data_IF_726499783648
#
_entry.id   IF_726499783648
#
_cell.length_a   1.000
_cell.length_b   1.000
_cell.length_c   1.000
_cell.angle_alpha   90.00
_cell.angle_beta   90.00
_cell.angle_gamma   90.00
#
_symmetry.space_group_name_H-M   'P 1'
#
loop_
_entity.id
_entity.type
_entity.pdbx_description
1 polymer ?
#
# COMPACT_ATOMS: atom_id res chain seq x y z
N UNK A 1 12.98 -15.59 -6.60
CA UNK A 1 12.18 -15.44 -6.75
C UNK A 1 11.40 -14.32 -5.33
N UNK A 2 10.73 -13.50 -5.50
CA UNK A 2 10.17 -12.93 -4.74
C UNK A 2 8.84 -13.45 -4.13
N UNK A 3 8.85 -12.88 -2.67
CA UNK A 3 7.38 -13.34 -2.06
C UNK A 3 7.05 -12.01 -1.37
N UNK A 4 5.45 -11.78 -1.71
CA UNK A 4 4.80 -10.71 -1.15
C UNK A 4 3.89 -11.42 -0.70
N UNK A 5 3.20 -11.18 0.61
CA UNK A 5 2.51 -11.36 1.54
C UNK A 5 0.92 -10.49 1.14
N UNK A 6 -0.21 -10.74 0.94
CA UNK A 6 -1.44 -10.11 1.22
C UNK A 6 -2.52 -10.01 2.63
N UNK A 7 -1.64 -8.88 3.28
CA UNK A 7 -2.00 -8.94 4.42
C UNK A 7 -2.05 -7.94 5.25
N UNK A 8 -3.05 -7.66 5.98
CA UNK A 8 -2.92 -6.23 6.66
C UNK A 8 -3.12 -6.80 8.81
N UNK A 9 -2.42 -8.09 8.73
CA UNK A 9 -2.32 -9.22 9.91
C UNK A 9 -0.96 -8.68 10.68
N UNK A 10 -0.84 -7.48 11.46
CA UNK A 10 0.67 -8.30 11.95
C UNK A 10 1.09 -9.44 12.55
N UNK A 11 0.42 -10.26 12.95
CA UNK A 11 0.36 -10.99 14.21
C UNK A 11 0.74 -12.05 13.14
N UNK A 12 0.32 -12.13 11.79
CA UNK A 12 0.78 -12.95 10.78
C UNK A 12 2.33 -12.58 10.23
N UNK A 13 2.39 -11.35 9.80
CA UNK A 13 3.30 -10.79 9.37
C UNK A 13 4.70 -10.87 10.21
N UNK A 14 4.26 -10.68 11.52
CA UNK A 14 5.62 -10.86 12.86
C UNK A 14 6.10 -12.70 12.67
N UNK A 15 4.70 -13.90 12.37
CA UNK A 15 4.97 -14.87 12.46
C UNK A 15 6.35 -15.46 11.19
N UNK A 16 6.11 -14.72 10.37
CA UNK A 16 6.43 -15.06 8.49
C UNK A 16 7.93 -14.17 8.62
N UNK A 17 8.16 -13.18 9.07
CA UNK A 17 9.57 -12.29 8.28
C UNK A 17 10.48 -13.24 9.05
N UNK A 18 10.74 -13.90 10.25
CA UNK A 18 11.92 -14.23 10.77
C UNK A 18 12.24 -15.53 10.03
N UNK A 19 11.33 -15.96 8.86
CA UNK A 19 11.78 -16.60 8.45
C UNK A 19 12.62 -16.57 6.93
N UNK A 20 12.71 -15.32 6.94
CA UNK A 20 13.75 -14.60 6.13
C UNK A 20 13.44 -14.72 4.37
N UNK A 21 12.52 -14.98 4.01
CA UNK A 21 11.18 -15.42 3.05
C UNK A 21 10.44 -14.54 2.50
N UNK A 22 10.10 -13.77 2.92
CA UNK A 22 9.26 -12.45 2.08
C UNK A 22 10.32 -11.54 1.95
N UNK A 23 9.49 -10.50 0.85
CA UNK A 23 10.34 -9.75 -0.01
C UNK A 23 9.70 -8.28 0.38
N UNK A 24 7.93 -8.24 0.58
CA UNK A 24 7.06 -7.35 0.57
C UNK A 24 6.09 -7.81 0.81
N UNK A 25 4.73 -6.82 1.38
CA UNK A 25 3.82 -6.89 1.70
C UNK A 25 2.99 -6.11 0.92
N UNK A 26 1.60 -6.32 0.66
CA UNK A 26 0.70 -6.03 -0.12
C UNK A 26 -0.58 -5.65 0.84
N UNK A 27 -1.34 -4.59 1.18
CA UNK A 27 -2.10 -4.39 2.10
C UNK A 27 -3.20 -3.38 0.91
N UNK A 28 -4.45 -3.48 1.85
CA UNK A 28 -5.39 -3.03 1.25
C UNK A 28 -6.60 -2.13 2.29
N UNK A 29 -7.46 -1.45 1.82
CA UNK A 29 -8.26 -0.99 3.18
C UNK A 29 -9.20 -1.90 3.64
N UNK A 30 -9.47 -2.90 3.40
CA UNK A 30 -10.40 -4.26 4.01
C UNK A 30 -9.74 -4.66 4.94
N UNK A 31 -8.18 -5.18 4.25
CA UNK A 31 -6.97 -5.90 5.38
C UNK A 31 -7.13 -5.38 6.22
N UNK A 32 -6.66 -4.04 5.98
CA UNK A 32 -6.55 -2.95 7.40
C UNK A 32 -7.37 -2.68 8.11
N UNK A 33 -8.78 -2.56 7.76
CA UNK A 33 -9.86 -2.66 8.84
C UNK A 33 -10.16 -3.61 9.31
N UNK A 34 -9.44 -4.91 9.34
CA UNK A 34 -10.01 -6.09 10.13
C UNK A 34 -8.99 -6.01 11.40
N UNK A 35 -7.68 -5.13 11.60
CA UNK A 35 -6.75 -5.11 12.67
C UNK A 35 -7.89 -3.94 13.31
N UNK A 36 -8.43 -3.07 13.05
CA UNK A 36 -9.10 -2.09 14.04
C UNK A 36 -8.07 -1.23 14.13
N UNK A 37 -8.71 0.17 14.82
CA UNK A 37 -7.78 1.28 15.52
C UNK A 37 -7.49 2.23 13.65
N UNK A 38 -6.46 2.63 14.13
CA UNK A 38 -5.76 3.67 13.51
C UNK A 38 -4.99 3.06 12.06
N UNK A 39 -5.08 3.23 10.71
CA UNK A 39 -4.48 2.51 9.99
C UNK A 39 -3.23 2.56 9.67
N UNK A 40 -3.03 4.37 9.86
CA UNK A 40 -1.82 4.66 9.62
C UNK A 40 -0.65 4.08 10.62
N UNK A 41 -0.91 3.69 11.79
CA UNK A 41 -0.03 3.15 12.63
C UNK A 41 0.11 1.65 12.41
N UNK A 42 -0.73 1.24 11.87
CA UNK A 42 -0.86 0.02 11.50
C UNK A 42 0.06 -0.44 10.64
N UNK A 43 0.31 0.35 9.15
CA UNK A 43 1.05 0.37 8.27
C UNK A 43 2.08 0.92 8.69
N UNK A 44 2.35 1.78 9.25
CA UNK A 44 3.64 2.27 10.31
C UNK A 44 4.42 1.39 10.60
N UNK A 45 4.16 0.56 11.67
CA UNK A 45 4.26 -1.09 12.45
C UNK A 45 5.06 -1.80 11.31
N UNK A 46 4.01 -2.30 10.35
CA UNK A 46 4.24 -2.93 9.09
C UNK A 46 5.55 -2.71 8.40
N UNK A 47 5.56 -1.20 7.97
CA UNK A 47 7.05 -0.70 7.23
C UNK A 47 8.61 -1.00 8.45
N UNK A 48 7.92 -1.03 9.48
CA UNK A 48 9.07 -1.10 10.53
C UNK A 48 9.66 -2.57 10.74
N UNK A 49 8.52 -3.51 10.96
CA UNK A 49 8.91 -5.10 10.80
C UNK A 49 9.74 -5.53 9.30
N UNK A 50 9.29 -5.17 8.72
CA UNK A 50 8.86 -5.63 7.16
C UNK A 50 10.67 -5.24 6.64
N UNK A 51 10.64 -4.11 6.80
CA UNK A 51 11.68 -3.46 6.25
C UNK A 51 12.14 -3.55 4.52
N UNK A 52 10.88 -3.41 4.62
CA UNK A 52 10.52 -3.78 2.74
C UNK A 52 9.47 -2.97 2.40
N UNK A 53 9.28 -2.81 0.74
CA UNK A 53 8.49 -2.62 0.09
C UNK A 53 7.03 -2.84 0.99
N UNK A 54 6.21 -1.58 1.35
CA UNK A 54 4.71 -2.04 1.13
C UNK A 54 3.45 -1.19 0.69
N UNK A 55 3.09 -1.60 0.13
CA UNK A 55 1.97 -1.52 -0.68
C UNK A 55 0.76 -0.97 0.14
N UNK A 56 0.61 0.59 -0.29
CA UNK A 56 -1.03 0.87 0.28
C UNK A 56 -1.98 1.27 -1.00
N UNK A 57 -2.84 0.94 -0.70
CA UNK A 57 -4.44 0.85 -2.03
C UNK A 57 -5.21 2.56 -1.29
N UNK A 58 -5.26 3.27 -2.17
CA UNK A 58 -6.24 4.82 -2.16
C UNK A 58 -7.31 4.22 -2.14
N UNK A 59 -8.34 4.70 -1.19
CA UNK A 59 -9.65 4.53 -1.48
C UNK A 59 -10.70 5.62 -2.39
N UNK A 60 -9.99 7.04 -2.56
CA UNK A 60 -10.72 7.77 -3.32
C UNK A 60 -10.95 7.40 -4.70
N UNK A 61 -11.94 7.92 -5.67
CA UNK A 61 -12.21 7.33 -6.80
C UNK A 61 -11.84 8.53 -8.29
N UNK A 62 -11.41 9.94 -7.36
CA UNK A 62 -11.17 11.10 -8.16
C UNK A 62 -9.44 10.83 -8.20
N UNK A 63 -8.95 11.70 -9.20
CA UNK A 63 -7.66 11.82 -9.34
C UNK A 63 -6.96 12.89 -7.97
N UNK A 64 -7.47 14.02 -7.63
CA UNK A 64 -7.62 14.88 -6.61
C UNK A 64 -7.37 14.05 -5.34
N UNK A 65 -8.48 13.21 -4.98
CA UNK A 65 -7.95 12.19 -3.57
C UNK A 65 -7.46 11.93 -3.74
N UNK A 66 -7.22 10.96 -4.91
CA UNK A 66 -6.00 9.99 -5.00
C UNK A 66 -4.41 10.47 -4.34
N UNK A 67 -4.36 11.77 -5.15
CA UNK A 67 -2.98 12.63 -4.87
C UNK A 67 -2.86 12.61 -3.30
N UNK A 68 -4.21 13.46 -3.01
CA UNK A 68 -4.01 13.28 -1.39
C UNK A 68 -3.91 12.10 -0.71
N UNK A 69 -4.33 11.45 -0.69
CA UNK A 69 -4.48 10.19 -0.09
C UNK A 69 -2.82 9.35 -0.42
N UNK A 70 -2.44 9.49 -1.56
CA UNK A 70 -1.30 9.44 -2.30
C UNK A 70 -0.31 9.84 -1.12
N UNK A 71 0.04 10.99 -0.38
CA UNK A 71 0.78 11.95 -0.15
C UNK A 71 0.93 11.77 1.28
N UNK A 72 -0.23 11.18 1.41
CA UNK A 72 -0.49 11.23 3.14
C UNK A 72 0.06 9.58 3.49
N UNK A 73 -0.28 8.72 2.33
CA UNK A 73 0.35 7.43 2.69
C UNK A 73 1.90 7.43 2.68
N UNK A 74 2.44 7.75 1.53
CA UNK A 74 3.57 8.26 1.33
C UNK A 74 4.49 8.83 2.08
N UNK A 75 3.59 9.60 3.15
CA UNK A 75 4.16 10.11 4.64
C UNK A 75 4.71 9.57 5.42
N UNK A 76 4.04 8.33 5.97
CA UNK A 76 3.99 7.10 7.23
C UNK A 76 5.51 6.79 6.93
N UNK A 77 6.04 6.50 5.84
CA UNK A 77 7.04 5.49 5.75
C UNK A 77 7.75 5.50 4.49
N UNK A 78 9.17 5.89 4.19
CA UNK A 78 9.57 5.45 2.83
C UNK A 78 9.22 3.97 1.99
N UNK A 79 9.03 3.13 2.74
CA UNK A 79 8.67 1.67 2.29
C UNK A 79 7.82 1.88 1.69
N UNK A 80 6.34 2.58 1.75
CA UNK A 80 5.24 2.76 1.19
C UNK A 80 5.26 2.61 -0.15
N UNK A 81 4.70 2.42 -1.12
CA UNK A 81 4.52 2.18 -2.73
C UNK A 81 3.12 2.48 -2.32
N UNK A 82 2.29 4.02 -3.16
CA UNK A 82 1.19 3.47 -3.48
C UNK A 82 0.64 3.12 -4.18
N UNK A 83 -0.57 2.19 -4.09
CA UNK A 83 -1.41 1.86 -5.43
C UNK A 83 -2.29 2.26 -5.86
N UNK A 84 -2.35 2.44 -6.85
CA UNK A 84 -3.88 3.04 -8.06
C UNK A 84 -4.11 2.21 -8.86
N UNK A 85 -5.93 2.42 -8.93
CA UNK A 85 -6.36 1.75 -9.73
C UNK A 85 -5.93 2.18 -11.37
N UNK A 86 -5.71 0.86 -12.32
CA UNK A 86 -5.56 1.36 -14.23
C UNK A 86 -7.24 2.03 -14.28
N UNK A 87 -7.45 3.13 -14.30
CA UNK A 87 -8.45 3.74 -14.85
C UNK A 87 -8.09 5.39 -15.18
N UNK A 88 -8.78 5.83 -15.82
CA UNK A 88 -8.20 7.95 -16.21
C UNK A 88 -7.54 8.20 -14.98
N UNK A 89 -8.33 8.49 -13.97
CA UNK A 89 -7.99 8.60 -12.65
C UNK A 89 -6.73 8.37 -11.82
N UNK A 90 -7.04 7.28 -12.01
CA UNK A 90 -5.15 6.20 -11.30
C UNK A 90 -4.15 6.62 -12.19
N UNK A 91 -4.43 6.92 -13.34
CA UNK A 91 -3.30 7.09 -14.37
C UNK A 91 -2.85 8.47 -14.05
N UNK A 92 -3.50 9.73 -14.19
CA UNK A 92 -3.23 11.29 -13.69
C UNK A 92 -3.04 10.81 -12.41
N UNK A 93 -3.63 10.11 -11.14
CA UNK A 93 -2.50 10.61 -9.82
C UNK A 93 -1.35 9.90 -9.56
N UNK A 94 -0.83 8.67 -10.73
CA UNK A 94 0.72 8.04 -10.89
C UNK A 94 1.09 8.80 -11.17
N UNK A 95 0.96 9.56 -12.17
CA UNK A 95 1.61 10.88 -13.11
C UNK A 95 2.23 11.43 -12.24
N UNK A 96 1.22 12.35 -11.25
CA UNK A 96 1.67 13.48 -10.52
C UNK A 96 2.49 12.79 -9.24
N UNK A 97 1.89 11.91 -8.98
CA UNK A 97 2.95 10.90 -7.39
C UNK A 97 3.81 11.06 -7.86
N UNK A 98 4.34 10.17 -8.69
CA UNK A 98 5.33 9.78 -9.41
C UNK A 98 6.77 10.95 -9.91
N UNK A 99 5.83 12.25 -10.42
CA UNK A 99 6.74 13.14 -10.37
C UNK A 99 7.14 14.10 -9.19
N UNK A 100 6.25 13.90 -7.81
CA UNK A 100 6.80 14.17 -6.75
C UNK A 100 7.56 12.89 -6.02
N UNK A 101 8.60 12.27 -6.87
CA UNK A 101 9.28 11.04 -6.08
C UNK A 101 8.65 10.07 -5.57
N UNK A 102 7.32 10.07 -5.48
CA UNK A 102 6.51 8.27 -4.88
C UNK A 102 6.68 7.76 -5.52
N UNK A 103 6.81 6.44 -4.85
CA UNK A 103 6.38 5.18 -5.40
C UNK A 103 5.22 4.81 -5.69
N UNK A 104 4.46 4.59 -6.85
CA UNK A 104 3.55 4.35 -7.14
C UNK A 104 3.38 2.80 -8.13
N UNK A 105 2.62 2.10 -7.74
CA UNK A 105 2.22 0.96 -8.87
C UNK A 105 1.00 0.94 -9.14
N UNK A 106 0.50 0.76 -10.60
CA UNK A 106 -0.87 1.05 -11.12
C UNK A 106 -1.27 -0.59 -10.98
N UNK A 107 -2.68 -0.85 -10.52
CA UNK A 107 -2.77 -1.79 -10.60
C UNK A 107 -4.17 -2.21 -11.35
N UNK A 108 -4.34 -3.43 -12.26
CA UNK A 108 -5.23 -4.10 -12.81
C UNK A 108 -6.49 -4.35 -11.99
N UNK A 109 -7.59 -3.50 -12.15
CA UNK A 109 -8.71 -3.97 -11.36
C UNK A 109 -9.38 -4.32 -12.19
N UNK A 110 -9.84 -6.27 -12.21
CA UNK A 110 -10.92 -6.63 -12.68
C UNK A 110 -12.16 -6.75 -11.96
N UNK A 111 -13.04 -6.04 -12.75
CA UNK A 111 -14.35 -6.01 -12.22
C UNK A 111 -15.32 -7.54 -12.80
N UNK A 112 -15.21 -7.75 -11.58
CA UNK A 112 -16.12 -9.18 -11.51
C UNK A 112 -17.69 -8.72 -11.76
N UNK A 113 -17.93 -8.99 -12.92
CA UNK A 113 -19.21 -9.02 -13.30
C UNK A 113 -20.02 -10.34 -13.32
#
# INVERSE_FOLDING_TARGET
MKIFIDSGSLKDIEALVPLGIIDGITTNPSLLAKEGGDYRAVLKRICQTVKGPTSAEVVATDSEGMIREGRDLASIDPHIVVKVPLTKEGVKACKTLSSEGKKVNVTLVFSAT
#
